data_IF_535324572191
#
_entry.id   IF_535324572191
#
_cell.length_a   1.000
_cell.length_b   1.000
_cell.length_c   1.000
_cell.angle_alpha   90.00
_cell.angle_beta   90.00
_cell.angle_gamma   90.00
#
_symmetry.space_group_name_H-M   'P 1'
#
loop_
_entity.id
_entity.type
_entity.pdbx_description
1 polymer ?
#
# COMPACT_ATOMS: atom_id res chain seq x y z
N UNK A 1 -1.24 21.10 -4.59
CA UNK A 1 -2.11 20.19 -4.90
C UNK A 1 -1.72 19.76 -6.53
N UNK A 2 -1.44 18.55 -7.08
CA UNK A 2 -1.25 17.87 -8.61
C UNK A 2 -2.87 18.01 -8.98
N UNK A 3 -2.95 18.35 -10.17
CA UNK A 3 -3.67 18.10 -11.16
C UNK A 3 -3.09 18.12 -12.63
N UNK A 4 -4.57 17.57 -13.67
CA UNK A 4 -4.32 17.56 -14.97
C UNK A 4 -2.76 18.89 -15.67
N UNK A 5 -3.54 19.90 -15.50
CA UNK A 5 -2.83 20.98 -15.99
C UNK A 5 -1.49 21.89 -15.26
N UNK A 6 -1.46 20.77 -14.09
CA UNK A 6 0.04 21.38 -13.56
C UNK A 6 1.24 20.45 -13.29
N UNK A 7 0.39 18.53 -13.84
CA UNK A 7 0.93 17.98 -14.02
C UNK A 7 2.33 17.11 -14.53
N UNK A 8 2.35 18.46 -16.11
CA UNK A 8 2.93 18.41 -16.79
C UNK A 8 4.24 19.06 -16.70
N UNK A 9 4.18 20.44 -16.03
CA UNK A 9 5.15 21.18 -15.40
C UNK A 9 6.20 20.77 -14.28
N UNK A 10 5.13 20.27 -13.61
CA UNK A 10 5.78 19.12 -12.45
C UNK A 10 7.00 17.90 -12.90
N UNK A 11 6.49 17.29 -13.69
CA UNK A 11 7.32 16.49 -13.94
C UNK A 11 8.79 17.33 -14.75
N UNK A 12 8.87 18.24 -15.94
CA UNK A 12 9.61 18.82 -16.14
C UNK A 12 10.65 19.72 -15.02
N UNK A 13 10.32 20.24 -14.16
CA UNK A 13 11.10 20.60 -12.97
C UNK A 13 11.37 19.87 -11.96
N UNK A 14 11.24 18.04 -11.87
CA UNK A 14 11.90 16.99 -11.40
C UNK A 14 12.38 16.39 -12.73
N UNK A 15 12.69 16.79 -13.55
CA UNK A 15 13.65 16.00 -14.69
C UNK A 15 13.07 14.63 -15.33
N UNK A 16 11.70 14.40 -14.99
CA UNK A 16 10.88 13.55 -15.59
C UNK A 16 10.64 13.57 -17.24
N UNK A 17 10.60 14.85 -17.39
CA UNK A 17 10.67 15.19 -19.00
C UNK A 17 11.75 16.23 -19.77
N UNK A 18 12.18 16.32 -21.00
CA UNK A 18 12.78 17.48 -21.20
C UNK A 18 11.55 18.13 -22.26
N UNK A 19 10.28 17.47 -22.96
CA UNK A 19 9.40 18.42 -23.60
C UNK A 19 7.73 17.54 -23.17
N UNK A 20 7.11 18.66 -22.33
CA UNK A 20 5.94 18.71 -21.75
C UNK A 20 4.48 17.92 -22.68
N UNK A 21 5.11 18.48 -23.83
CA UNK A 21 4.47 18.04 -25.01
C UNK A 21 4.46 16.82 -25.55
N UNK A 22 5.52 15.69 -24.95
CA UNK A 22 5.57 14.16 -25.59
C UNK A 22 4.83 13.35 -24.32
N UNK A 23 4.68 14.34 -23.29
CA UNK A 23 4.00 13.48 -22.00
C UNK A 23 2.62 13.33 -21.96
N UNK A 24 1.90 11.82 -21.99
CA UNK A 24 0.65 11.59 -21.66
C UNK A 24 0.60 11.13 -20.00
N UNK A 25 -0.44 12.05 -19.66
CA UNK A 25 -0.69 11.75 -18.40
C UNK A 25 -2.15 11.93 -17.79
N UNK A 26 -2.19 10.45 -17.56
CA UNK A 26 -3.91 10.19 -16.75
C UNK A 26 -3.97 10.06 -14.85
N UNK A 27 -5.23 10.96 -14.46
CA UNK A 27 -5.36 10.30 -13.17
C UNK A 27 -5.73 9.15 -13.41
N UNK A 28 -5.47 8.02 -12.58
CA UNK A 28 -5.90 6.74 -12.68
C UNK A 28 -6.77 6.87 -11.20
N UNK A 29 -8.05 6.50 -12.21
CA UNK A 29 -9.44 6.16 -11.09
C UNK A 29 -9.34 5.27 -9.98
N UNK A 30 -10.06 5.05 -8.76
CA UNK A 30 -9.80 4.30 -7.82
C UNK A 30 -8.79 5.11 -6.70
N UNK A 31 -9.03 4.00 -5.84
CA UNK A 31 -8.43 4.63 -4.27
C UNK A 31 -8.92 5.66 -3.91
N UNK A 32 -9.33 5.90 -2.54
CA UNK A 32 -10.00 6.20 -1.64
C UNK A 32 -9.87 7.86 -0.91
N UNK A 33 -8.31 7.69 -0.45
CA UNK A 33 -7.60 8.75 0.28
C UNK A 33 -6.30 8.67 -0.05
N UNK A 34 -6.08 8.47 -1.75
CA UNK A 34 -4.94 9.41 -2.63
C UNK A 34 -5.19 9.61 -3.71
N UNK A 35 -4.66 10.40 -4.47
CA UNK A 35 -4.48 10.62 -5.88
C UNK A 35 -3.30 10.43 -6.62
N UNK A 36 -3.70 9.44 -7.33
CA UNK A 36 -2.82 8.80 -8.13
C UNK A 36 -3.03 9.43 -9.86
N UNK A 37 -1.37 9.81 -10.18
CA UNK A 37 -1.20 9.90 -11.68
C UNK A 37 -0.21 8.76 -12.41
N UNK A 38 -0.53 8.42 -13.14
CA UNK A 38 0.23 7.96 -14.54
C UNK A 38 1.17 8.80 -15.51
N UNK A 39 1.90 8.97 -15.72
CA UNK A 39 2.72 9.83 -16.79
C UNK A 39 3.83 8.92 -17.49
N UNK A 40 3.51 8.64 -18.57
CA UNK A 40 4.43 8.72 -19.67
C UNK A 40 5.21 9.03 -20.61
N UNK A 41 6.15 9.14 -19.99
CA UNK A 41 7.60 10.59 -20.75
C UNK A 41 8.19 10.05 -21.76
N UNK A 42 9.58 10.06 -22.52
CA UNK A 42 10.48 9.97 -22.85
C UNK A 42 11.47 9.34 -22.09
N UNK A 43 11.23 9.27 -20.42
CA UNK A 43 12.46 8.79 -19.72
C UNK A 43 11.82 7.85 -19.00
N UNK A 44 10.67 6.93 -19.43
CA UNK A 44 10.03 6.01 -19.30
C UNK A 44 8.53 6.07 -18.70
N UNK A 45 8.19 5.46 -17.85
CA UNK A 45 6.43 5.70 -17.10
C UNK A 45 6.63 5.59 -15.49
N UNK A 46 6.03 6.68 -15.09
CA UNK A 46 5.97 7.14 -13.51
C UNK A 46 4.39 6.63 -13.45
N UNK A 47 4.32 6.80 -11.89
CA UNK A 47 3.37 6.57 -11.09
C UNK A 47 3.83 7.62 -9.68
N UNK A 48 2.85 8.69 -9.87
CA UNK A 48 2.75 9.95 -8.60
C UNK A 48 1.51 9.92 -8.30
N UNK A 49 2.00 9.31 -6.65
CA UNK A 49 0.95 9.41 -5.58
C UNK A 49 1.15 10.36 -4.80
N UNK A 50 -0.05 11.30 -4.49
CA UNK A 50 0.17 12.55 -3.89
C UNK A 50 -1.35 11.72 -2.44
N UNK A 51 -0.26 12.59 -1.55
CA UNK A 51 -1.42 12.10 -0.35
C UNK A 51 -2.76 13.21 0.11
N UNK A 52 -3.67 12.99 0.29
CA UNK A 52 -4.52 13.85 0.46
C UNK A 52 -4.46 13.91 2.46
N UNK A 53 -5.61 15.22 2.43
CA UNK A 53 -5.70 15.57 3.69
C UNK A 53 -7.00 15.20 4.40
N UNK A 54 -7.46 14.85 3.20
CA UNK A 54 -9.28 14.68 3.27
C UNK A 54 -9.42 13.62 1.85
N UNK A 55 -10.28 12.64 2.52
CA UNK A 55 -10.87 11.24 1.75
C UNK A 55 -11.65 11.62 0.15
N UNK A 56 -11.35 11.01 -0.79
CA UNK A 56 -12.29 11.41 -2.07
C UNK A 56 -13.45 11.46 -1.60
N UNK A 57 -14.11 9.81 -0.89
CA UNK A 57 -15.68 9.31 -0.95
C UNK A 57 -16.68 10.07 0.68
N UNK A 58 -15.56 11.28 1.55
CA UNK A 58 -16.82 11.92 2.32
C UNK A 58 -15.22 13.12 2.77
N UNK A 59 -15.47 14.01 2.65
CA UNK A 59 -15.08 15.22 2.84
C UNK A 59 -14.08 15.35 4.53
N UNK A 60 -15.19 14.48 5.03
CA UNK A 60 -15.12 15.09 6.60
C UNK A 60 -14.60 14.19 7.28
N UNK A 61 -14.14 12.85 6.30
CA UNK A 61 -12.72 12.32 6.79
C UNK A 61 -11.59 12.67 6.41
N UNK A 62 -10.96 13.10 8.11
CA UNK A 62 -9.62 14.07 8.12
C UNK A 62 -8.55 12.84 7.93
N UNK A 63 -7.52 12.62 6.86
CA UNK A 63 -6.77 11.88 7.05
C UNK A 63 -5.06 12.36 7.33
N UNK A 64 -4.33 12.00 8.05
CA UNK A 64 -3.17 12.15 8.58
C UNK A 64 -2.21 12.29 8.01
N UNK A 65 -1.15 13.49 7.76
CA UNK A 65 -0.55 13.72 6.78
C UNK A 65 1.25 13.04 7.25
N UNK A 66 1.04 12.02 8.52
CA UNK A 66 2.37 11.22 8.77
C UNK A 66 1.97 9.87 7.51
N UNK A 67 0.85 9.43 7.27
CA UNK A 67 0.48 8.53 5.92
C UNK A 67 2.16 8.62 5.31
N UNK A 68 2.30 9.73 4.66
CA UNK A 68 3.26 9.72 3.66
C UNK A 68 4.66 9.49 4.08
N UNK A 69 4.85 9.51 5.30
CA UNK A 69 6.00 9.67 6.21
C UNK A 69 6.23 8.02 6.36
N UNK A 70 4.81 7.45 7.10
CA UNK A 70 5.07 6.16 6.94
C UNK A 70 5.50 5.19 6.31
N UNK A 71 4.78 5.49 4.65
CA UNK A 71 5.07 4.37 3.63
C UNK A 71 6.87 4.72 3.03
N UNK A 72 7.03 5.96 3.21
CA UNK A 72 8.12 6.13 3.35
C UNK A 72 9.42 5.65 3.93
N UNK A 73 9.13 5.54 5.34
CA UNK A 73 9.82 4.77 6.25
C UNK A 73 9.61 3.25 5.87
N UNK A 74 8.47 2.95 6.24
CA UNK A 74 8.22 1.31 5.82
C UNK A 74 9.17 0.75 4.13
N UNK A 75 9.19 1.68 3.33
CA UNK A 75 10.15 1.33 1.98
C UNK A 75 11.39 1.54 2.07
N UNK A 76 11.85 2.25 2.61
CA UNK A 76 13.28 2.47 3.31
C UNK A 76 14.18 1.42 4.34
N UNK A 77 13.31 1.15 5.33
CA UNK A 77 13.27 -0.62 6.18
C UNK A 77 12.99 -1.70 5.69
N UNK A 78 12.33 -1.50 4.64
CA UNK A 78 12.12 -3.15 3.98
C UNK A 78 13.53 -3.33 3.12
N UNK A 79 13.55 -2.36 2.14
CA UNK A 79 14.59 -2.13 1.04
C UNK A 79 16.21 -2.22 2.10
N UNK A 80 16.46 -2.19 3.34
CA UNK A 80 16.94 -2.39 4.62
C UNK A 80 17.52 -3.61 4.36
N UNK A 81 16.21 -4.71 5.18
CA UNK A 81 16.29 -5.75 6.22
C UNK A 81 16.45 -6.94 4.84
N UNK A 82 15.87 -6.70 4.00
CA UNK A 82 15.33 -7.34 3.03
C UNK A 82 16.95 -7.71 1.59
N UNK A 83 17.24 -9.03 1.43
CA UNK A 83 18.06 -8.86 0.17
C UNK A 83 17.39 -9.01 -0.80
N UNK A 84 16.17 -9.00 -0.94
CA UNK A 84 14.74 -9.33 -1.90
C UNK A 84 14.36 -7.52 -2.26
N UNK A 85 14.17 -7.10 -3.06
CA UNK A 85 13.55 -6.13 -3.37
C UNK A 85 12.21 -5.95 -3.30
N UNK A 86 11.21 -6.06 -2.68
CA UNK A 86 9.68 -5.87 -2.68
C UNK A 86 9.16 -4.54 -2.71
N UNK A 87 9.43 -3.70 -2.64
CA UNK A 87 8.95 -2.43 -2.80
C UNK A 87 8.79 -2.14 -4.37
N UNK A 88 8.04 -0.76 -4.72
CA UNK A 88 8.21 0.36 -6.18
C UNK A 88 9.66 0.79 -6.04
N UNK A 89 9.93 0.50 -7.23
CA UNK A 89 11.25 1.13 -7.55
C UNK A 89 10.99 2.77 -7.65
N UNK A 90 11.38 3.18 -6.49
CA UNK A 90 11.29 4.72 -6.32
C UNK A 90 12.35 5.76 -6.66
N UNK A 91 11.56 6.71 -7.53
CA UNK A 91 12.22 7.78 -8.21
C UNK A 91 12.49 8.91 -6.99
N UNK A 92 11.57 9.65 -6.72
CA UNK A 92 11.64 10.34 -5.23
C UNK A 92 10.58 10.27 -4.56
N UNK A 93 11.20 11.07 -3.19
CA UNK A 93 9.99 11.92 -1.87
C UNK A 93 10.53 13.00 -2.10
N UNK A 94 8.81 13.48 -2.45
CA UNK A 94 8.83 15.17 -2.01
C UNK A 94 8.09 15.29 -0.94
N UNK A 95 8.99 15.67 -0.10
CA UNK A 95 8.08 15.72 1.30
C UNK A 95 7.51 16.76 1.34
N UNK A 96 7.75 17.93 0.39
CA UNK A 96 7.14 19.04 0.48
C UNK A 96 5.12 19.18 0.24
N UNK A 97 4.95 18.21 -0.82
CA UNK A 97 4.17 18.32 -1.67
C UNK A 97 3.34 16.71 -1.50
N UNK A 98 4.23 16.10 -0.13
CA UNK A 98 3.89 14.75 -0.13
C UNK A 98 3.19 13.77 -1.25
N UNK A 99 4.26 13.73 -1.81
CA UNK A 99 4.28 12.74 -2.89
C UNK A 99 4.87 11.45 -3.32
N UNK A 100 4.89 10.57 -3.95
CA UNK A 100 5.88 9.50 -4.16
C UNK A 100 5.90 9.29 -5.85
N UNK A 101 6.75 9.02 -6.36
CA UNK A 101 7.51 9.01 -7.64
C UNK A 101 8.03 7.71 -7.67
N UNK A 102 7.30 6.77 -7.70
CA UNK A 102 7.91 5.61 -8.79
C UNK A 102 7.99 5.28 -9.41
N UNK A 103 8.43 4.24 -10.44
CA UNK A 103 8.56 3.54 -11.76
C UNK A 103 6.88 2.16 -12.20
N UNK A 104 6.47 2.54 -13.13
CA UNK A 104 5.14 2.09 -12.99
C UNK A 104 5.57 0.86 -12.90
N UNK A 105 4.75 -0.36 -12.18
CA UNK A 105 4.94 -1.65 -12.27
C UNK A 105 4.32 -2.72 -13.58
N UNK A 106 3.23 -1.66 -14.15
CA UNK A 106 2.31 -2.33 -15.45
C UNK A 106 1.09 -3.17 -14.80
N UNK A 107 -0.24 -2.30 -15.15
CA UNK A 107 -1.56 -2.94 -14.34
C UNK A 107 -1.94 -4.49 -14.71
N UNK A 108 -1.09 -4.61 -16.00
CA UNK A 108 -1.48 -6.76 -16.14
C UNK A 108 -0.40 -7.02 -15.44
N UNK A 109 0.44 -6.95 -14.51
CA UNK A 109 1.05 -7.55 -13.63
C UNK A 109 0.32 -7.66 -12.23
N UNK A 110 -0.47 -6.77 -11.98
CA UNK A 110 -1.38 -7.06 -10.54
C UNK A 110 -1.73 -8.03 -10.55
N UNK A 111 -1.89 -8.35 -9.17
CA UNK A 111 -1.91 -9.69 -8.45
C UNK A 111 -3.43 -10.01 -9.14
N UNK A 112 -4.80 -9.69 -8.60
CA UNK A 112 -5.50 -9.73 -9.14
C UNK A 112 -6.07 -9.82 -10.66
N UNK A 113 -5.14 -9.13 -11.60
CA UNK A 113 -5.42 -9.32 -12.11
C UNK A 113 -4.54 -10.21 -13.28
N UNK A 114 -3.81 -11.00 -13.32
CA UNK A 114 -3.09 -12.08 -13.47
C UNK A 114 -4.17 -13.22 -12.77
N UNK A 115 -4.81 -13.14 -11.96
CA UNK A 115 -5.72 -14.20 -10.91
C UNK A 115 -6.64 -14.30 -12.33
N UNK A 116 -7.20 -13.14 -12.75
CA UNK A 116 -8.75 -12.83 -13.13
C UNK A 116 -8.58 -13.73 -14.76
N UNK A 117 -7.32 -13.20 -15.03
CA UNK A 117 -6.55 -14.00 -16.36
C UNK A 117 -5.98 -15.40 -16.59
N UNK A 118 -6.46 -15.74 -15.16
CA UNK A 118 -5.82 -17.33 -14.98
C UNK A 118 -4.05 -17.53 -15.59
N UNK A 119 -3.22 -16.56 -15.56
CA UNK A 119 -1.87 -16.07 -15.83
C UNK A 119 -1.16 -16.34 -14.62
N UNK A 120 -1.53 -16.81 -13.57
CA UNK A 120 -0.70 -16.64 -11.95
C UNK A 120 -0.10 -18.34 -12.01
N UNK A 121 1.15 -18.29 -11.55
CA UNK A 121 1.95 -19.36 -10.82
C UNK A 121 1.42 -19.36 -9.26
N UNK A 122 0.89 -20.52 -8.94
CA UNK A 122 1.17 -20.28 -7.25
C UNK A 122 1.59 -20.43 -6.41
N UNK A 123 3.04 -20.80 -7.51
CA UNK A 123 4.47 -20.50 -6.11
C UNK A 123 4.57 -19.04 -5.77
N UNK A 124 4.23 -18.41 -6.60
CA UNK A 124 4.30 -17.00 -5.69
C UNK A 124 3.73 -16.52 -4.43
N UNK A 125 2.72 -17.34 -4.00
CA UNK A 125 2.46 -17.58 -2.80
C UNK A 125 2.90 -17.98 -1.31
N UNK A 126 3.69 -18.82 -2.29
CA UNK A 126 4.77 -19.22 -0.82
C UNK A 126 5.87 -18.55 -0.92
N UNK A 127 6.22 -17.64 -1.75
CA UNK A 127 7.18 -16.48 -1.92
C UNK A 127 6.74 -15.42 -0.79
N UNK A 128 5.70 -14.92 -1.21
CA UNK A 128 4.94 -13.87 -0.16
C UNK A 128 4.95 -14.52 1.18
N UNK A 129 4.59 -15.72 1.90
CA UNK A 129 4.96 -16.09 2.92
C UNK A 129 5.76 -15.99 3.54
N UNK A 130 6.81 -16.55 2.42
CA UNK A 130 8.64 -16.85 3.23
C UNK A 130 9.13 -15.68 3.35
N UNK A 131 8.50 -14.34 2.71
CA UNK A 131 9.15 -12.73 3.26
C UNK A 131 8.40 -12.26 4.33
N UNK A 132 6.81 -12.60 4.44
CA UNK A 132 6.22 -11.72 5.60
C UNK A 132 6.81 -12.87 7.08
N UNK A 133 7.14 -13.77 6.61
CA UNK A 133 8.01 -14.71 8.28
C UNK A 133 9.26 -13.76 8.31
N UNK A 134 10.06 -13.39 7.16
CA UNK A 134 11.26 -13.09 7.43
C UNK A 134 10.59 -11.72 8.10
N UNK A 135 10.05 -10.84 7.31
CA UNK A 135 9.63 -9.28 8.19
C UNK A 135 9.33 -9.63 9.21
N UNK A 136 8.71 -10.27 9.70
CA UNK A 136 8.08 -10.26 10.86
C UNK A 136 8.57 -11.16 12.28
N UNK A 137 9.60 -11.78 11.48
CA UNK A 137 11.06 -12.34 12.65
C UNK A 137 12.06 -11.32 12.88
N UNK A 138 12.49 -10.43 11.90
CA UNK A 138 12.96 -9.31 11.45
C UNK A 138 12.48 -8.12 12.74
N UNK A 139 11.89 -8.01 12.46
CA UNK A 139 11.02 -6.40 13.21
C UNK A 139 10.49 -7.31 14.62
N UNK A 140 10.06 -8.48 15.10
CA UNK A 140 10.05 -9.09 16.34
C UNK A 140 10.41 -7.84 17.71
N UNK A 141 9.77 -7.90 18.30
CA UNK A 141 9.93 -7.59 19.82
C UNK A 141 10.92 -6.17 19.65
N UNK A 142 10.99 -5.38 18.24
CA UNK A 142 11.85 -3.89 18.33
C UNK A 142 10.97 -2.85 19.00
N UNK A 143 11.58 -2.21 19.81
CA UNK A 143 11.04 -0.87 20.29
C UNK A 143 11.30 0.27 19.36
N UNK A 144 12.27 0.30 18.59
CA UNK A 144 12.43 1.91 17.81
C UNK A 144 11.41 1.65 16.74
N UNK A 145 11.18 -0.01 15.89
CA UNK A 145 10.15 0.08 15.08
C UNK A 145 9.01 0.30 15.69
N UNK A 146 8.65 -0.38 16.99
CA UNK A 146 7.50 0.41 17.86
C UNK A 146 6.88 1.59 17.86
N UNK A 147 8.15 2.14 18.23
CA UNK A 147 8.00 4.10 18.14
C UNK A 147 7.65 4.47 16.57
N UNK A 148 8.69 4.08 15.97
CA UNK A 148 8.84 4.54 14.40
C UNK A 148 7.23 4.52 13.58
N UNK A 149 6.93 3.34 14.14
CA UNK A 149 5.28 2.94 13.05
C UNK A 149 3.89 2.92 14.14
N UNK A 150 4.33 3.92 15.08
CA UNK A 150 2.66 4.47 15.98
C UNK A 150 1.75 5.04 14.76
N UNK A 151 1.05 4.23 13.86
CA UNK A 151 0.12 4.86 12.99
C UNK A 151 -1.68 4.59 13.74
N UNK A 152 -1.31 4.59 14.94
CA UNK A 152 -3.17 4.47 15.97
C UNK A 152 -3.99 5.50 15.58
N UNK A 153 -3.78 6.50 15.12
CA UNK A 153 -4.62 7.83 14.72
C UNK A 153 -5.78 6.40 12.96
N UNK A 154 -4.80 6.11 12.52
CA UNK A 154 -5.10 5.37 10.85
C UNK A 154 -5.27 4.24 11.28
N UNK A 155 -5.25 3.16 12.42
CA UNK A 155 -5.24 2.55 12.40
C UNK A 155 -6.95 2.37 12.96
N UNK A 156 -7.11 2.86 14.20
CA UNK A 156 -8.53 3.43 14.70
C UNK A 156 -9.31 3.48 13.49
N UNK A 157 -9.11 4.50 12.64
CA UNK A 157 -10.03 4.81 11.33
C UNK A 157 -10.19 3.93 10.47
N UNK A 158 -9.17 2.84 10.36
CA UNK A 158 -9.60 1.57 9.84
C UNK A 158 -10.35 0.46 10.50
N UNK A 159 -10.34 0.62 11.24
CA UNK A 159 -11.07 -0.34 12.16
C UNK A 159 -13.02 0.32 12.39
N UNK A 160 -12.84 1.13 12.29
CA UNK A 160 -14.36 2.61 11.89
C UNK A 160 -15.03 1.83 10.96
N UNK A 161 -14.15 2.07 9.75
CA UNK A 161 -14.70 1.98 8.72
C UNK A 161 -14.65 0.49 8.36
N UNK A 162 -13.78 -0.94 8.43
CA UNK A 162 -13.77 -1.97 8.09
C UNK A 162 -14.52 -2.71 8.68
N UNK A 163 -14.72 -2.26 10.35
CA UNK A 163 -15.12 -3.44 11.31
C UNK A 163 -16.74 -2.97 11.65
N UNK A 164 -16.43 -1.72 11.89
CA UNK A 164 -17.70 -1.01 12.80
C UNK A 164 -19.12 -0.73 11.75
N UNK A 165 -18.47 0.48 10.94
CA UNK A 165 -19.59 0.79 9.83
C UNK A 165 -19.87 -0.11 8.88
N UNK A 166 -19.17 -0.88 8.48
CA UNK A 166 -19.46 -2.01 7.56
C UNK A 166 -20.53 -3.45 7.62
N UNK A 167 -20.28 -3.71 8.73
CA UNK A 167 -21.23 -4.61 9.42
C UNK A 167 -21.97 -4.82 9.46
N UNK A 168 -23.17 -5.88 8.95
CA UNK A 168 -23.84 -6.45 8.40
C UNK A 168 -24.68 -6.98 9.82
N UNK A 169 -24.40 -8.09 10.15
CA UNK A 169 -24.35 -9.59 11.33
C UNK A 169 -23.90 -9.15 12.16
N UNK A 170 -25.15 -8.69 13.20
CA UNK A 170 -25.11 -8.90 14.50
C UNK A 170 -24.67 -9.92 15.46
N UNK A 171 -24.39 -11.36 15.10
CA UNK A 171 -23.89 -12.32 14.98
C UNK A 171 -22.53 -12.19 15.49
N UNK A 172 -21.29 -11.48 14.59
CA UNK A 172 -20.43 -11.49 14.25
C UNK A 172 -19.35 -10.79 15.41
N UNK A 173 -19.97 -9.57 16.12
CA UNK A 173 -20.02 -8.31 16.55
C UNK A 173 -18.94 -9.12 17.99
N UNK A 174 -19.27 -10.03 18.86
CA UNK A 174 -18.51 -10.59 19.62
C UNK A 174 -16.95 -10.56 18.91
N UNK A 175 -16.98 -11.78 17.86
CA UNK A 175 -15.67 -12.48 17.21
C UNK A 175 -14.94 -10.85 16.24
N UNK A 176 -16.02 -9.88 16.30
CA UNK A 176 -15.36 -8.50 15.91
C UNK A 176 -14.47 -7.98 16.61
N UNK A 177 -14.93 -7.49 18.02
CA UNK A 177 -14.79 -7.05 19.13
C UNK A 177 -13.55 -7.79 20.08
N UNK A 178 -13.56 -9.10 19.71
CA UNK A 178 -12.24 -9.38 20.58
C UNK A 178 -11.02 -9.58 19.55
N UNK A 179 -11.51 -9.80 17.85
CA UNK A 179 -10.44 -9.66 17.28
C UNK A 179 -9.51 -8.17 16.79
N UNK A 180 -10.23 -6.96 17.56
CA UNK A 180 -10.00 -6.02 17.76
C UNK A 180 -9.00 -5.31 18.59
N UNK A 181 -9.90 -6.06 19.86
CA UNK A 181 -9.20 -5.73 21.31
C UNK A 181 -8.23 -6.77 20.63
N UNK A 182 -7.99 -7.77 20.44
CA UNK A 182 -6.37 -8.81 20.53
C UNK A 182 -5.33 -7.61 19.24
N UNK A 183 -6.03 -6.76 18.31
CA UNK A 183 -5.04 -6.09 17.35
C UNK A 183 -4.50 -4.64 18.38
N UNK A 184 -5.22 -4.07 19.27
CA UNK A 184 -4.98 -3.22 19.86
C UNK A 184 -4.00 -3.31 20.86
N UNK A 185 -4.01 -4.38 21.56
CA UNK A 185 -3.37 -5.29 22.83
C UNK A 185 -2.10 -5.97 21.86
N UNK A 186 -1.93 -6.61 20.72
CA UNK A 186 -0.48 -7.10 20.36
C UNK A 186 0.13 -6.09 19.73
N UNK A 187 0.79 -5.75 19.60
CA UNK A 187 2.18 -4.60 19.26
C UNK A 187 3.55 -5.57 19.44
N UNK A 188 3.50 -6.70 18.23
CA UNK A 188 4.51 -7.06 18.05
C UNK A 188 5.55 -7.32 16.98
N UNK A 189 5.35 -6.79 15.92
CA UNK A 189 6.46 -6.64 14.64
C UNK A 189 5.56 -5.70 13.68
N UNK A 190 6.78 -5.39 13.13
CA UNK A 190 5.87 -4.66 12.23
C UNK A 190 5.30 -5.49 10.52
N UNK A 191 3.82 -4.53 10.68
CA UNK A 191 3.01 -5.06 9.18
C UNK A 191 3.16 -3.92 8.52
N UNK A 192 2.66 -4.45 7.17
CA UNK A 192 2.05 -3.58 6.37
C UNK A 192 0.33 -2.83 6.32
N UNK A 193 0.07 -3.80 7.43
CA UNK A 193 -1.52 -3.55 8.09
C UNK A 193 -2.57 -3.62 6.40
N UNK A 194 -1.96 -3.16 5.60
CA UNK A 194 -3.36 -3.52 4.24
C UNK A 194 -3.02 -4.36 3.35
N UNK A 195 -2.28 -5.74 3.49
CA UNK A 195 -2.15 -6.61 2.83
C UNK A 195 -3.25 -7.64 1.85
N UNK A 196 -3.61 -6.75 0.76
CA UNK A 196 -4.50 -7.32 0.11
C UNK A 196 -4.01 -7.47 -0.82
N UNK A 197 -5.17 -8.11 -2.00
CA UNK A 197 -4.38 -9.02 -3.29
C UNK A 197 -4.17 -7.84 -4.52
N UNK A 198 -4.76 -6.81 -4.21
CA UNK A 198 -4.66 -5.71 -5.58
C UNK A 198 -3.60 -4.42 -5.04
N UNK A 199 -2.60 -5.09 -3.79
CA UNK A 199 -1.35 -4.56 -3.27
C UNK A 199 -0.65 -4.82 -3.92
N UNK A 200 -0.12 -6.36 -4.49
CA UNK A 200 0.62 -7.21 -5.09
C UNK A 200 0.70 -7.13 -6.54
N UNK A 201 1.79 -6.82 -7.08
CA UNK A 201 2.21 -6.70 -8.43
C UNK A 201 3.02 -8.28 -8.70
N UNK A 202 2.99 -8.84 -9.28
CA UNK A 202 4.38 -9.84 -9.74
C UNK A 202 4.77 -9.89 -11.52
N UNK A 203 6.42 -9.64 -11.01
CA UNK A 203 7.07 -9.03 -11.80
C UNK A 203 7.36 -10.47 -12.29
N UNK A 204 8.63 -10.25 -13.69
CA UNK A 204 8.69 -11.32 -13.96
C UNK A 204 10.26 -12.36 -13.72
N UNK A 205 10.49 -13.31 -13.52
CA UNK A 205 10.24 -14.79 -12.62
C UNK A 205 10.39 -14.59 -11.11
N UNK A 206 8.63 -14.44 -11.20
CA UNK A 206 7.89 -14.91 -10.32
C UNK A 206 8.53 -14.05 -8.64
N UNK A 207 9.22 -12.47 -9.11
CA UNK A 207 9.31 -11.54 -8.17
C UNK A 207 8.01 -11.16 -7.83
N UNK A 208 7.75 -10.61 -6.90
CA UNK A 208 6.98 -9.64 -6.40
C UNK A 208 7.28 -8.55 -5.97
N UNK A 209 6.26 -7.59 -5.50
CA UNK A 209 6.29 -6.13 -5.28
C UNK A 209 4.54 -5.67 -4.90
N UNK A 210 5.17 -5.29 -3.40
CA UNK A 210 4.20 -4.56 -3.17
C UNK A 210 4.07 -3.60 -2.61
N UNK A 211 2.70 -2.43 -2.80
CA UNK A 211 2.87 -1.47 -2.50
C UNK A 211 1.84 -0.85 -1.52
N UNK A 212 1.21 0.52 -1.13
CA UNK A 212 0.60 1.24 -0.57
C UNK A 212 1.21 0.62 1.30
N UNK A 213 1.80 0.78 1.38
CA UNK A 213 2.44 1.03 2.96
C UNK A 213 2.28 1.88 3.68
N UNK A 214 0.86 3.21 2.96
CA UNK A 214 1.13 4.28 4.19
C UNK A 214 -0.03 3.52 5.72
N UNK A 215 -0.57 2.48 5.62
CA UNK A 215 -0.69 1.89 6.40
C UNK A 215 -0.01 0.95 7.80
N UNK A 216 1.23 1.42 7.06
CA UNK A 216 2.50 0.46 8.04
C UNK A 216 2.00 0.68 9.47
N UNK A 217 1.99 -0.31 10.07
CA UNK A 217 2.14 0.03 12.35
C UNK A 217 2.80 -1.54 12.50
N UNK A 218 3.35 -0.92 13.69
CA UNK A 218 3.66 -2.17 14.47
C UNK A 218 2.62 -2.51 15.61
N UNK A 219 2.13 -4.06 15.11
CA UNK A 219 1.10 -5.10 15.55
C UNK A 219 0.99 -6.45 15.09
N UNK A 220 -0.22 -6.48 15.32
CA UNK A 220 -0.44 -8.33 15.81
C UNK A 220 0.13 -9.05 14.06
N UNK A 221 0.80 -9.91 13.90
CA UNK A 221 1.21 -10.47 12.61
C UNK A 221 -0.04 -11.66 12.09
N UNK A 222 -0.72 -12.08 13.31
CA UNK A 222 -2.03 -12.84 13.01
C UNK A 222 -2.86 -11.83 12.25
N UNK A 223 -3.15 -11.01 12.58
CA UNK A 223 -4.16 -9.91 11.82
C UNK A 223 -3.72 -9.83 10.33
N UNK A 224 -1.82 -9.26 10.32
CA UNK A 224 -2.03 -9.46 8.76
C UNK A 224 -2.00 -10.24 8.09
N UNK A 225 -1.74 -11.67 7.95
CA UNK A 225 -1.88 -12.84 7.38
C UNK A 225 -3.41 -12.98 7.37
N UNK A 226 -4.45 -13.27 8.06
CA UNK A 226 -5.46 -13.58 8.21
C UNK A 226 -6.22 -12.94 7.20
N UNK A 227 -5.46 -11.09 6.99
CA UNK A 227 -6.18 -10.35 6.78
C UNK A 227 -6.04 -10.27 4.84
N UNK A 228 -4.91 -11.42 4.59
CA UNK A 228 -4.47 -11.43 3.21
C UNK A 228 -5.14 -12.91 2.91
N UNK A 229 -5.68 -13.79 3.59
CA UNK A 229 -6.16 -14.86 3.46
C UNK A 229 -7.83 -14.53 3.60
N UNK A 230 -8.39 -13.69 4.00
CA UNK A 230 -9.84 -13.40 3.80
C UNK A 230 -9.61 -12.60 1.93
N UNK A 231 -8.91 -12.13 1.88
CA UNK A 231 -8.74 -11.32 0.49
C UNK A 231 -8.59 -12.42 -0.31
N UNK A 232 -7.68 -13.32 -0.12
CA UNK A 232 -7.63 -14.47 -1.21
C UNK A 232 -9.24 -15.29 -0.85
N UNK A 233 -9.66 -15.45 -0.22
CA UNK A 233 -10.93 -16.23 0.04
C UNK A 233 -12.27 -15.53 -1.22
N UNK A 234 -12.14 -14.26 -0.37
CA UNK A 234 -13.32 -13.41 -1.20
C UNK A 234 -12.82 -13.40 -2.62
N UNK A 235 -11.61 -13.53 -3.04
CA UNK A 235 -10.77 -13.52 -4.46
C UNK A 235 -11.45 -15.06 -5.16
N UNK A 236 -11.60 -15.96 -4.67
CA UNK A 236 -11.67 -17.27 -4.16
C UNK A 236 -12.96 -17.81 -5.06
N UNK A 237 -13.79 -17.07 -4.25
CA UNK A 237 -15.59 -17.16 -3.88
C UNK A 237 -16.29 -16.07 -4.73
N UNK A 238 -15.84 -15.37 -5.59
CA UNK A 238 -16.23 -14.10 -6.36
C UNK A 238 -15.91 -14.26 -7.41
N UNK A 239 -15.30 -15.13 -8.07
CA UNK A 239 -15.02 -15.64 -9.71
C UNK A 239 -15.96 -16.56 -10.17
#
# INVERSE_FOLDING_TARGET
MLNKKNLKKYLLEHNLTEDVQKCEVEELSGGIINRIFRAKTEKGVFVLKQFLDKAKIDKNIRLSPKRFFYEKYAINYLDRILDKKITPPIVFFDDKNKIICMKDLGVNNRLDNLMLSNRLKPDVFSKIGKVLAEIHNKSFFNDSLSLLFDNEEFQELKFDYRYYRTMKYSSLIYARDELIQNCRKNKITFIHNDLKINNFFVLDNNKFCLIDYEGSYYGDPAFEVGYLLGHLFVYYFNQ
#
